data_IF_384286914411
#
_entry.id   IF_384286914411
#
_cell.length_a   1.000
_cell.length_b   1.000
_cell.length_c   1.000
_cell.angle_alpha   90.00
_cell.angle_beta   90.00
_cell.angle_gamma   90.00
#
_symmetry.space_group_name_H-M   'P 1'
#
loop_
_entity.id
_entity.type
_entity.pdbx_description
1 polymer ?
#
# COMPACT_ATOMS: atom_id res chain seq x y z
N UNK A 1 -21.98 2.49 -10.40
CA UNK A 1 -21.05 2.18 -9.77
C UNK A 1 -20.91 3.31 -9.30
N UNK A 2 -20.08 3.65 -8.05
CA UNK A 2 -19.78 4.80 -6.72
C UNK A 2 -19.08 5.31 -7.49
N UNK A 3 -19.40 6.43 -8.01
CA UNK A 3 -18.04 7.59 -8.01
C UNK A 3 -17.12 7.73 -6.53
N UNK A 4 -16.12 8.18 -6.44
CA UNK A 4 -15.41 8.68 -5.27
C UNK A 4 -15.04 10.68 -5.12
N UNK A 5 -15.70 10.59 -4.22
CA UNK A 5 -15.14 12.14 -4.05
C UNK A 5 -13.80 12.79 -4.34
N UNK A 6 -12.63 11.61 -4.09
CA UNK A 6 -11.65 12.40 -4.44
C UNK A 6 -10.64 11.29 -5.25
N UNK A 7 -10.86 11.40 -6.67
CA UNK A 7 -10.22 10.36 -7.31
C UNK A 7 -8.80 10.59 -7.56
N UNK A 8 -8.34 11.80 -7.81
CA UNK A 8 -6.78 11.73 -7.54
C UNK A 8 -5.92 11.19 -6.05
N UNK A 9 -6.81 11.38 -5.10
CA UNK A 9 -6.44 10.17 -3.52
C UNK A 9 -6.88 8.99 -3.97
N UNK A 10 -7.90 8.51 -4.40
CA UNK A 10 -7.92 6.67 -4.90
C UNK A 10 -6.79 6.50 -5.95
N UNK A 11 -6.31 7.83 -7.11
CA UNK A 11 -4.98 6.78 -7.29
C UNK A 11 -3.77 6.61 -6.99
N UNK A 12 -3.44 7.63 -5.52
CA UNK A 12 -2.64 7.67 -4.87
C UNK A 12 -2.60 6.02 -3.70
N UNK A 13 -3.67 5.69 -3.35
CA UNK A 13 -4.18 4.37 -2.50
C UNK A 13 -3.99 3.67 -3.16
N UNK A 14 -4.20 3.58 -4.94
CA UNK A 14 -4.41 2.27 -5.74
C UNK A 14 -2.69 2.33 -5.92
N UNK A 15 -2.23 3.54 -6.55
CA UNK A 15 -0.41 3.19 -6.67
C UNK A 15 0.39 2.37 -5.26
N UNK A 16 0.21 2.94 -4.26
CA UNK A 16 0.75 2.47 -3.29
C UNK A 16 0.35 1.14 -2.60
N UNK A 17 -0.99 0.44 -2.58
CA UNK A 17 -1.15 -0.73 -2.52
C UNK A 17 -0.63 -1.76 -3.56
N UNK A 18 -0.15 -1.20 -5.35
CA UNK A 18 0.38 -1.83 -5.65
C UNK A 18 1.92 -2.03 -5.98
N UNK A 19 2.21 -0.85 -5.35
CA UNK A 19 3.82 -1.25 -4.87
C UNK A 19 4.29 -2.17 -3.71
N UNK A 20 3.18 -1.95 -2.79
CA UNK A 20 3.38 -2.94 -1.58
C UNK A 20 3.16 -4.55 -2.12
N UNK A 21 2.24 -4.45 -3.24
CA UNK A 21 1.79 -5.82 -3.67
C UNK A 21 2.69 -6.97 -4.83
N UNK A 22 4.18 -5.78 -5.54
CA UNK A 22 5.09 -6.01 -6.18
C UNK A 22 6.38 -6.40 -5.17
N UNK A 23 6.51 -7.67 -5.19
CA UNK A 23 7.82 -8.24 -4.48
C UNK A 23 8.55 -8.22 -5.56
N UNK A 24 8.80 -8.40 -6.77
CA UNK A 24 9.82 -8.19 -7.76
C UNK A 24 10.04 -6.69 -8.04
N UNK A 25 9.59 -5.75 -8.20
CA UNK A 25 9.73 -4.55 -7.87
C UNK A 25 10.18 -4.38 -6.88
N UNK A 26 10.33 -4.46 -6.05
CA UNK A 26 10.37 -4.39 -4.71
C UNK A 26 12.22 -4.87 -4.48
N UNK A 27 12.32 -6.16 -5.11
CA UNK A 27 13.84 -6.73 -4.80
C UNK A 27 14.58 -6.29 -5.93
N UNK A 28 13.48 -5.46 -7.42
CA UNK A 28 14.81 -5.29 -8.32
C UNK A 28 15.03 -3.82 -7.77
N UNK A 29 14.06 -2.57 -7.18
CA UNK A 29 14.35 -0.97 -7.10
C UNK A 29 14.98 -1.30 -5.83
N UNK A 30 14.47 -2.10 -4.73
CA UNK A 30 14.48 -1.48 -3.15
C UNK A 30 15.97 -2.07 -3.02
N UNK A 31 16.20 -3.52 -2.61
CA UNK A 31 17.27 -4.31 -3.07
C UNK A 31 18.15 -4.15 -3.35
N UNK A 32 18.12 -4.63 -5.18
CA UNK A 32 19.47 -4.53 -6.25
C UNK A 32 19.51 -3.08 -6.53
N UNK A 33 18.98 -1.96 -6.28
CA UNK A 33 19.05 -0.64 -6.36
C UNK A 33 18.86 -0.39 -8.68
N UNK A 34 18.43 -2.01 -9.19
CA UNK A 34 17.99 -1.49 -10.13
C UNK A 34 17.20 -0.05 -10.66
N UNK A 35 17.42 0.93 -10.90
CA UNK A 35 16.53 1.90 -11.64
C UNK A 35 16.24 1.48 -13.08
N UNK A 36 15.09 1.57 -13.60
CA UNK A 36 14.46 1.05 -15.08
C UNK A 36 14.64 2.27 -15.66
N UNK A 37 14.49 3.50 -14.77
CA UNK A 37 14.35 5.21 -15.29
C UNK A 37 14.49 6.06 -14.73
N UNK A 38 14.62 7.00 -15.26
CA UNK A 38 15.42 8.33 -14.71
C UNK A 38 14.18 9.12 -13.50
N UNK A 39 13.72 8.05 -13.59
CA UNK A 39 12.45 9.10 -12.15
C UNK A 39 13.12 8.41 -11.28
N UNK A 40 12.62 8.74 -9.86
CA UNK A 40 12.81 8.91 -8.42
C UNK A 40 12.04 7.22 -7.82
N UNK A 41 12.81 6.74 -7.69
CA UNK A 41 12.24 5.30 -7.30
C UNK A 41 11.10 5.26 -6.13
N UNK A 42 9.68 4.31 -6.55
CA UNK A 42 8.67 4.63 -5.54
C UNK A 42 9.24 3.87 -4.30
N UNK A 43 9.01 4.18 -2.98
CA UNK A 43 9.84 3.28 -1.41
C UNK A 43 8.33 3.21 -0.80
N UNK A 44 9.10 2.29 0.35
CA UNK A 44 8.26 2.06 1.28
C UNK A 44 7.68 3.33 2.13
N UNK A 45 8.42 4.54 2.27
CA UNK A 45 8.03 5.60 2.70
C UNK A 45 6.98 6.22 2.16
N UNK A 46 7.09 6.58 1.10
CA UNK A 46 5.94 6.42 -0.01
C UNK A 46 4.41 6.15 0.21
N UNK A 47 4.57 4.77 0.27
CA UNK A 47 3.72 3.85 0.54
C UNK A 47 3.07 4.10 1.83
N UNK A 48 3.50 3.93 2.76
CA UNK A 48 3.11 4.27 3.94
C UNK A 48 2.63 5.57 4.22
N UNK A 49 3.32 6.42 3.66
CA UNK A 49 2.63 8.54 4.65
C UNK A 49 1.44 8.02 3.49
N UNK A 50 1.36 7.67 2.10
CA UNK A 50 0.16 7.73 1.24
C UNK A 50 -1.15 6.71 2.20
N UNK A 51 -0.95 5.48 2.54
CA UNK A 51 -2.12 4.97 3.24
C UNK A 51 -2.55 5.60 4.45
N UNK A 52 -1.14 5.99 5.33
CA UNK A 52 -1.60 6.38 6.78
C UNK A 52 -1.31 7.64 6.74
N UNK A 53 -0.94 8.67 5.89
CA UNK A 53 -1.13 10.24 6.66
C UNK A 53 -1.76 11.18 5.44
N UNK A 54 -1.50 10.72 4.33
CA UNK A 54 -2.03 11.81 3.04
C UNK A 54 -3.47 11.21 2.54
N UNK A 55 -3.76 9.92 2.94
CA UNK A 55 -5.35 9.48 2.67
C UNK A 55 -6.46 9.05 3.59
N UNK A 56 -5.14 8.96 4.83
CA UNK A 56 -6.53 8.61 5.98
C UNK A 56 -7.12 7.43 5.90
N UNK A 57 -6.80 6.35 5.18
CA UNK A 57 -7.44 5.29 4.59
C UNK A 57 -7.82 3.55 5.66
N UNK A 58 -6.32 4.05 6.44
CA UNK A 58 -5.86 2.90 7.22
C UNK A 58 -6.58 3.81 8.69
N UNK A 59 -6.13 5.15 9.18
CA UNK A 59 -6.58 5.80 10.41
C UNK A 59 -8.53 5.97 10.45
N UNK A 60 -8.86 6.33 9.40
CA UNK A 60 -10.20 6.35 9.59
C UNK A 60 -10.73 5.62 7.98
N UNK A 61 -11.20 4.35 8.39
CA UNK A 61 -11.50 3.87 7.03
C UNK A 61 -13.47 3.76 6.67
N UNK A 62 -13.70 4.31 7.78
CA UNK A 62 -15.39 4.44 7.42
C UNK A 62 -15.52 5.87 6.92
N UNK A 63 -14.89 6.57 7.03
CA UNK A 63 -14.66 7.66 6.42
C UNK A 63 -14.19 7.86 5.17
N UNK A 64 -13.42 7.32 4.71
CA UNK A 64 -12.73 7.15 3.23
C UNK A 64 -13.53 6.27 2.19
N UNK A 65 -14.73 5.74 3.04
CA UNK A 65 -16.08 5.27 1.78
C UNK A 65 -16.58 6.38 1.42
N UNK A 66 -17.06 6.14 -0.11
CA UNK A 66 -17.26 7.79 -0.31
C UNK A 66 -16.35 8.76 -1.02
N UNK A 67 -15.02 8.75 -0.28
CA UNK A 67 -14.57 10.04 -0.48
C UNK A 67 -13.42 9.47 -1.71
N UNK A 68 -12.10 8.61 -0.93
CA UNK A 68 -11.03 7.66 -1.51
C UNK A 68 -11.70 6.56 -1.68
N UNK A 69 -12.61 5.32 -1.16
CA UNK A 69 -12.73 4.11 -0.98
C UNK A 69 -13.87 4.12 -1.90
N UNK A 70 -14.65 3.17 -2.52
CA UNK A 70 -15.88 3.16 -3.18
C UNK A 70 -16.97 2.76 -2.38
N UNK A 71 -16.37 1.35 -1.54
CA UNK A 71 -17.16 1.00 -0.47
C UNK A 71 -17.04 0.62 0.24
N UNK A 72 -17.58 -0.19 1.18
CA UNK A 72 -16.91 -1.01 2.80
C UNK A 72 -16.07 -2.23 2.49
N UNK A 73 -16.45 -2.65 1.13
CA UNK A 73 -15.61 -4.04 1.05
C UNK A 73 -13.94 -3.71 0.56
N UNK A 74 -14.10 -2.72 0.16
CA UNK A 74 -12.75 -1.87 -0.46
C UNK A 74 -11.54 -1.70 0.94
N UNK A 75 -12.85 -0.89 1.84
CA UNK A 75 -12.02 -0.62 3.15
C UNK A 75 -11.73 -1.77 4.31
N UNK A 76 -12.74 -2.87 3.88
CA UNK A 76 -12.39 -4.39 4.97
C UNK A 76 -11.14 -5.03 4.11
N UNK A 77 -11.04 -5.02 2.89
CA UNK A 77 -10.09 -5.37 1.95
C UNK A 77 -8.78 -5.06 2.59
N UNK A 78 -8.39 -3.75 3.09
CA UNK A 78 -7.48 -2.75 3.35
C UNK A 78 -7.30 -3.35 4.91
N UNK A 79 -8.13 -3.68 5.74
CA UNK A 79 -7.94 -3.90 6.87
C UNK A 79 -6.84 -4.98 7.53
N UNK A 80 -6.25 -6.02 6.95
CA UNK A 80 -5.36 -7.30 6.85
C UNK A 80 -3.87 -6.40 6.31
N UNK A 81 -4.12 -5.89 5.41
CA UNK A 81 -2.60 -4.83 4.65
C UNK A 81 -2.26 -4.03 5.65
N UNK A 82 -3.00 -3.08 6.89
CA UNK A 82 -2.79 -2.73 7.44
C UNK A 82 -2.29 -3.01 9.00
N UNK A 83 -2.80 -4.49 9.47
CA UNK A 83 -2.44 -5.14 10.73
C UNK A 83 -1.15 -5.96 9.83
N UNK A 84 -0.70 -5.93 8.96
CA UNK A 84 0.84 -6.47 8.52
C UNK A 84 1.54 -5.63 8.59
N UNK A 85 1.38 -4.48 8.34
CA UNK A 85 2.07 -3.16 8.59
C UNK A 85 2.81 -2.97 9.73
N UNK A 86 1.80 -2.91 10.72
CA UNK A 86 1.50 -2.05 12.07
C UNK A 86 2.51 -3.37 12.51
N UNK A 87 2.18 -4.61 12.50
CA UNK A 87 2.98 -6.17 12.88
C UNK A 87 4.61 -5.42 12.39
N UNK A 88 4.94 -5.05 11.09
CA UNK A 88 6.28 -5.16 10.64
C UNK A 88 6.76 -4.14 11.29
N UNK A 89 5.84 -2.65 11.77
CA UNK A 89 6.51 -1.45 12.50
C UNK A 89 7.04 -2.01 14.01
N UNK A 90 6.17 -2.67 14.48
CA UNK A 90 5.91 -3.11 16.16
C UNK A 90 7.23 -4.07 16.41
N UNK A 91 7.72 -5.38 15.16
CA UNK A 91 8.74 -6.01 15.45
C UNK A 91 9.65 -5.71 15.04
N UNK A 92 10.55 -4.45 14.19
CA UNK A 92 11.27 -4.26 13.59
C UNK A 92 11.85 -2.58 13.78
N UNK A 93 10.10 -1.78 14.22
CA UNK A 93 11.34 -0.59 14.09
C UNK A 93 10.43 0.21 12.69
N UNK A 94 10.55 1.45 13.14
CA UNK A 94 10.26 2.21 11.46
C UNK A 94 11.52 2.99 11.33
N UNK A 95 12.65 3.09 11.57
CA UNK A 95 14.07 3.46 11.28
C UNK A 95 14.76 2.56 9.75
N UNK A 96 14.48 1.09 9.66
CA UNK A 96 15.07 0.33 8.24
C UNK A 96 14.66 1.01 7.13
N UNK A 97 15.80 0.74 6.70
CA UNK A 97 15.72 1.22 4.87
C UNK A 97 14.60 0.44 3.70
N UNK A 98 14.10 0.59 2.90
CA UNK A 98 13.71 -0.66 1.57
C UNK A 98 13.89 -1.51 1.92
N UNK A 99 15.21 -1.65 1.60
CA UNK A 99 15.99 -3.24 1.64
C UNK A 99 15.83 -4.10 2.63
N UNK A 100 15.88 -3.81 3.83
CA UNK A 100 15.63 -4.29 4.47
C UNK A 100 14.48 -4.96 5.39
N UNK A 101 13.24 -3.92 5.24
CA UNK A 101 12.20 -4.46 4.98
C UNK A 101 11.96 -5.55 4.10
N UNK A 102 11.71 -5.30 2.60
CA UNK A 102 11.64 -5.99 1.64
C UNK A 102 12.46 -7.17 1.68
N UNK A 103 13.71 -7.67 2.48
CA UNK A 103 14.46 -9.00 3.12
C UNK A 103 13.95 -9.30 4.38
N UNK A 104 12.92 -8.93 4.72
CA UNK A 104 12.62 -9.55 6.32
C UNK A 104 11.36 -10.41 5.98
N UNK A 105 11.66 -11.23 6.58
CA UNK A 105 10.77 -12.73 6.66
C UNK A 105 9.04 -11.95 7.16
N UNK A 106 9.28 -11.15 7.73
CA UNK A 106 7.64 -10.92 8.02
C UNK A 106 6.77 -10.18 6.79
N UNK A 107 7.73 -9.28 5.99
CA UNK A 107 7.50 -8.51 4.95
C UNK A 107 6.65 -9.30 3.90
N UNK A 108 6.68 -10.96 3.97
CA UNK A 108 6.10 -11.79 2.99
C UNK A 108 4.64 -11.08 3.10
N UNK A 109 4.45 -11.53 4.15
CA UNK A 109 2.84 -11.13 4.73
C UNK A 109 2.26 -9.85 4.23
N UNK A 110 3.13 -8.52 4.42
CA UNK A 110 2.61 -7.33 3.41
C UNK A 110 2.34 -7.81 2.23
N UNK A 111 3.25 -8.17 1.41
CA UNK A 111 3.28 -8.57 0.15
C UNK A 111 1.88 -9.10 -0.14
N UNK A 112 2.02 -10.15 0.85
CA UNK A 112 0.42 -11.06 0.19
C UNK A 112 -0.98 -10.22 0.83
N UNK A 113 -0.90 -9.48 1.51
CA UNK A 113 -2.17 -8.80 2.29
C UNK A 113 -2.08 -7.91 1.09
N UNK A 114 -0.84 -7.31 0.66
CA UNK A 114 -1.03 -5.92 -0.64
C UNK A 114 -2.33 -6.91 -2.04
N UNK A 115 -1.81 -7.68 -2.57
CA UNK A 115 -1.67 -8.51 -3.63
C UNK A 115 -3.53 -8.99 -3.13
N UNK A 116 -4.16 -9.47 -2.19
CA UNK A 116 -5.63 -9.78 -2.16
C UNK A 116 -6.29 -8.33 -2.17
N UNK A 117 -5.53 -7.12 -1.06
CA UNK A 117 -6.52 -5.88 -1.09
C UNK A 117 -6.44 -5.03 -2.86
N UNK A 118 -5.49 -5.33 -3.55
CA UNK A 118 -5.13 -4.64 -4.66
C UNK A 118 -6.37 -5.25 -5.55
N UNK A 119 -6.43 -6.57 -5.58
CA UNK A 119 -7.23 -7.50 -6.60
C UNK A 119 -9.27 -6.97 -6.11
N UNK A 120 -9.61 -6.04 -5.19
CA UNK A 120 -10.83 -6.02 -4.78
C UNK A 120 -10.95 -4.78 -5.40
N UNK A 121 -9.84 -3.89 -4.96
CA UNK A 121 -9.72 -2.06 -5.57
C UNK A 121 -9.79 -2.18 -7.10
N UNK A 122 -9.60 -2.94 -7.83
CA UNK A 122 -8.75 -3.37 -9.08
C UNK A 122 -10.61 -3.58 -9.74
N UNK A 123 -10.98 -4.92 -8.93
CA UNK A 123 -12.26 -5.53 -9.24
C UNK A 123 -13.80 -4.97 -9.19
N UNK A 124 -13.32 -3.39 -8.58
CA UNK A 124 -13.84 -2.08 -8.47
C UNK A 124 -14.22 -1.27 -9.59
N UNK A 125 -12.95 -1.30 -10.18
CA UNK A 125 -12.76 0.08 -11.25
C UNK A 125 -14.21 -0.81 -12.92
N UNK A 126 -14.31 0.98 -13.20
CA UNK A 126 -15.20 1.04 -14.60
C UNK A 126 -15.27 0.17 -15.72
#
# INVERSE_FOLDING_TARGET
MTQVRFPGMRTVVVEAVEHLADAEYQQQVWVRKEHPHEQMPYTTDDAVHALYDDTSVFEEPEHAVGNVLRNKEEAEALQPLKRALDTVFDELGTDLDDAEYATAPQWAVVVATARSALAVLRASEP
#
